data_IF_949199656080
#
_entry.id   IF_949199656080
#
_cell.length_a   1.000
_cell.length_b   1.000
_cell.length_c   1.000
_cell.angle_alpha   90.00
_cell.angle_beta   90.00
_cell.angle_gamma   90.00
#
_symmetry.space_group_name_H-M   'P 1'
#
loop_
_entity.id
_entity.type
_entity.pdbx_description
1 polymer ?
#
# COMPACT_ATOMS: atom_id res chain seq x y z
N UNK A 1 31.50 -6.16 10.14
CA UNK A 1 31.90 -7.63 9.32
C UNK A 1 30.53 -7.86 8.83
N UNK A 2 30.05 -7.57 7.35
CA UNK A 2 28.64 -8.65 7.16
C UNK A 2 28.08 -7.70 5.73
N UNK A 3 28.96 -7.83 4.70
CA UNK A 3 28.63 -7.67 3.63
C UNK A 3 28.14 -8.76 2.78
N UNK A 4 29.00 -10.11 2.68
CA UNK A 4 28.39 -11.33 2.10
C UNK A 4 27.33 -11.92 2.64
N UNK A 5 26.45 -11.15 3.48
CA UNK A 5 24.86 -11.35 3.58
C UNK A 5 23.74 -10.88 2.91
N UNK A 6 24.14 -9.83 2.27
CA UNK A 6 22.99 -9.11 1.05
C UNK A 6 22.53 -9.71 0.03
N UNK A 7 24.24 -10.31 -0.41
CA UNK A 7 23.89 -10.91 -2.07
C UNK A 7 23.71 -12.31 -1.72
N UNK A 8 24.32 -12.83 -0.57
CA UNK A 8 23.67 -14.46 -0.58
C UNK A 8 22.36 -14.65 -0.15
N UNK A 9 21.73 -13.74 0.36
CA UNK A 9 20.13 -13.42 0.61
C UNK A 9 19.21 -12.84 -0.84
N UNK A 10 20.05 -12.20 -1.30
CA UNK A 10 19.08 -11.43 -2.94
C UNK A 10 18.98 -12.80 -3.80
N UNK A 11 20.05 -13.45 -4.31
CA UNK A 11 20.44 -13.99 -5.01
C UNK A 11 19.16 -14.98 -5.55
N UNK A 12 19.01 -16.09 -4.68
CA UNK A 12 17.49 -16.98 -4.60
C UNK A 12 16.50 -16.97 -5.40
N UNK A 13 15.55 -15.41 -4.98
CA UNK A 13 14.66 -14.59 -5.16
C UNK A 13 14.79 -13.93 -6.90
N UNK A 14 16.02 -14.01 -7.07
CA UNK A 14 16.10 -12.56 -8.63
C UNK A 14 16.13 -14.35 -9.53
N UNK A 15 16.91 -15.19 -8.80
CA UNK A 15 17.39 -16.39 -9.83
C UNK A 15 15.64 -17.31 -10.12
N UNK A 16 14.91 -17.32 -9.34
CA UNK A 16 13.97 -17.77 -9.46
C UNK A 16 12.60 -17.09 -10.38
N UNK A 17 13.04 -15.93 -9.60
CA UNK A 17 12.33 -14.76 -10.67
C UNK A 17 12.37 -14.46 -12.47
N UNK A 18 13.94 -14.53 -12.67
CA UNK A 18 14.53 -14.95 -13.89
C UNK A 18 13.75 -16.84 -14.54
N UNK A 19 13.97 -17.58 -13.75
CA UNK A 19 13.62 -18.58 -14.32
C UNK A 19 11.93 -18.65 -14.59
N UNK A 20 11.12 -18.07 -13.69
CA UNK A 20 9.50 -18.06 -14.04
C UNK A 20 9.46 -17.37 -15.67
N UNK A 21 10.18 -16.10 -15.38
CA UNK A 21 10.15 -14.93 -16.23
C UNK A 21 10.45 -16.08 -18.39
N UNK A 22 11.35 -16.77 -17.95
CA UNK A 22 12.03 -17.74 -18.95
C UNK A 22 10.84 -18.62 -19.37
N UNK A 23 10.50 -19.34 -18.19
CA UNK A 23 9.58 -20.57 -18.52
C UNK A 23 8.13 -19.77 -19.16
N UNK A 24 7.95 -18.47 -18.68
CA UNK A 24 6.35 -17.84 -18.98
C UNK A 24 6.60 -17.65 -21.00
N UNK A 25 8.33 -16.87 -20.99
CA UNK A 25 8.37 -16.57 -22.20
C UNK A 25 8.50 -18.14 -23.27
N UNK A 26 9.25 -19.36 -23.10
CA UNK A 26 8.82 -20.04 -23.45
C UNK A 26 7.70 -20.78 -23.57
N UNK A 27 6.96 -21.07 -22.99
CA UNK A 27 5.58 -21.85 -22.50
C UNK A 27 4.66 -20.78 -24.12
N UNK A 28 4.78 -19.61 -23.85
CA UNK A 28 4.24 -18.45 -24.90
C UNK A 28 4.65 -18.97 -26.62
N UNK A 29 6.07 -18.73 -26.31
CA UNK A 29 6.69 -19.64 -27.61
C UNK A 29 6.25 -21.01 -28.44
N UNK A 30 6.51 -21.90 -27.72
CA UNK A 30 6.41 -23.48 -27.77
C UNK A 30 4.74 -23.54 -27.91
N UNK A 31 3.94 -22.88 -27.28
CA UNK A 31 2.50 -23.42 -27.48
C UNK A 31 1.50 -22.32 -27.99
N UNK A 32 2.40 -21.77 -29.01
CA UNK A 32 1.87 -20.55 -29.66
C UNK A 32 0.96 -19.64 -29.13
N UNK A 33 0.58 -19.54 -27.93
CA UNK A 33 -0.49 -18.92 -26.73
C UNK A 33 -0.57 -17.88 -27.52
N UNK A 34 -1.68 -16.80 -27.85
CA UNK A 34 -1.97 -15.64 -28.72
C UNK A 34 -2.04 -14.95 -27.45
N UNK A 35 -1.22 -13.32 -27.84
CA UNK A 35 -1.53 -11.80 -27.14
C UNK A 35 -2.40 -11.86 -26.11
N UNK A 36 -3.67 -12.34 -27.05
CA UNK A 36 -4.91 -11.87 -25.99
C UNK A 36 -5.34 -12.67 -24.98
N UNK A 37 -4.70 -13.70 -24.76
CA UNK A 37 -4.51 -15.17 -24.06
C UNK A 37 -3.32 -14.50 -22.81
N UNK A 38 -2.86 -14.74 -23.06
CA UNK A 38 -1.26 -13.89 -22.73
C UNK A 38 -0.11 -13.75 -23.62
N UNK A 39 -0.02 -12.18 -23.21
CA UNK A 39 1.51 -12.09 -24.08
C UNK A 39 2.40 -12.66 -23.40
N UNK A 40 3.75 -12.37 -24.29
CA UNK A 40 5.07 -12.48 -24.13
C UNK A 40 5.49 -11.68 -23.21
N UNK A 41 6.36 -12.24 -21.92
CA UNK A 41 7.09 -11.05 -21.02
C UNK A 41 8.28 -9.77 -22.42
N UNK A 42 8.78 -10.66 -23.51
CA UNK A 42 9.42 -9.90 -24.06
C UNK A 42 8.41 -8.79 -24.67
N UNK A 43 7.04 -9.27 -25.45
CA UNK A 43 6.36 -8.05 -25.88
C UNK A 43 5.58 -7.11 -25.23
N UNK A 44 5.48 -7.22 -23.65
CA UNK A 44 4.97 -6.19 -22.48
C UNK A 44 6.04 -5.24 -22.46
N UNK A 45 7.22 -5.95 -22.60
CA UNK A 45 8.85 -5.25 -21.93
C UNK A 45 9.07 -3.93 -23.38
N UNK A 46 8.52 -4.53 -24.91
CA UNK A 46 8.78 -3.27 -26.05
C UNK A 46 7.14 -2.67 -26.04
N UNK A 47 6.35 -3.30 -25.64
CA UNK A 47 5.42 -2.13 -25.55
C UNK A 47 5.66 -1.04 -24.52
N UNK A 48 5.83 -1.25 -23.41
CA UNK A 48 6.27 -0.57 -21.91
C UNK A 48 7.32 0.44 -22.49
N UNK A 49 8.20 0.23 -23.54
CA UNK A 49 9.29 0.95 -23.51
C UNK A 49 8.71 2.25 -24.78
N UNK A 50 8.10 1.64 -25.92
CA UNK A 50 7.48 2.58 -26.68
C UNK A 50 6.26 3.05 -26.23
N UNK A 51 5.71 2.72 -25.31
CA UNK A 51 4.58 3.34 -24.69
C UNK A 51 5.39 4.52 -23.62
N UNK A 52 6.40 4.79 -23.25
CA UNK A 52 6.91 4.56 -22.03
C UNK A 52 5.89 6.21 -21.38
N UNK A 53 6.06 7.38 -22.26
CA UNK A 53 5.63 8.47 -21.55
C UNK A 53 3.95 8.42 -21.16
N UNK A 54 3.31 7.57 -21.66
CA UNK A 54 1.96 7.47 -21.90
C UNK A 54 1.85 6.46 -20.05
N UNK A 55 2.64 5.81 -19.82
CA UNK A 55 2.78 4.84 -19.15
C UNK A 55 3.15 5.26 -17.66
N UNK A 56 3.91 6.10 -17.87
CA UNK A 56 4.28 7.00 -17.01
C UNK A 56 3.71 8.27 -16.22
N UNK A 57 2.23 8.40 -17.53
CA UNK A 57 1.85 9.53 -17.24
C UNK A 57 0.51 8.77 -16.22
N UNK A 58 0.15 7.86 -16.50
CA UNK A 58 -0.92 7.30 -15.74
C UNK A 58 -0.51 6.58 -14.76
N UNK A 59 1.28 6.73 -14.21
CA UNK A 59 1.72 6.29 -13.09
C UNK A 59 1.81 7.57 -11.80
N UNK A 60 1.70 8.05 -12.52
CA UNK A 60 1.79 9.81 -12.17
C UNK A 60 0.89 10.08 -11.31
N UNK A 61 -0.71 10.13 -12.16
CA UNK A 61 -2.13 9.75 -11.43
C UNK A 61 -2.33 8.85 -10.84
N UNK A 62 -2.24 7.76 -10.96
CA UNK A 62 -2.33 6.70 -10.04
C UNK A 62 -1.76 6.64 -8.59
N UNK A 63 -0.68 7.18 -8.95
CA UNK A 63 0.61 7.52 -7.60
C UNK A 63 -0.10 8.92 -6.70
N UNK A 64 -0.42 10.06 -7.72
CA UNK A 64 -0.88 11.36 -6.68
C UNK A 64 -2.05 10.62 -6.27
N UNK A 65 -3.07 10.25 -6.45
CA UNK A 65 -4.37 9.52 -5.61
C UNK A 65 -4.16 8.65 -4.45
N UNK A 66 -3.15 7.80 -5.08
CA UNK A 66 -2.57 6.30 -3.82
C UNK A 66 -2.07 7.38 -2.85
N UNK A 67 -1.15 8.32 -3.10
CA UNK A 67 -0.27 8.84 -2.10
C UNK A 67 -1.68 9.93 -1.51
N UNK A 68 -2.59 10.48 -1.81
CA UNK A 68 -3.11 11.57 -1.11
C UNK A 68 -4.21 10.56 -0.20
N UNK A 69 -4.67 9.43 -0.88
CA UNK A 69 -4.90 8.18 -0.04
C UNK A 69 -4.51 7.84 1.12
N UNK A 70 -3.04 7.22 0.87
CA UNK A 70 -2.29 6.64 1.99
C UNK A 70 -1.85 8.05 3.27
N UNK A 71 -1.57 8.92 2.84
CA UNK A 71 -1.80 10.31 4.14
C UNK A 71 -3.30 10.77 4.64
N UNK A 72 -4.26 10.79 3.52
CA UNK A 72 -5.29 10.63 4.37
C UNK A 72 -5.98 9.63 5.41
N UNK A 73 -5.83 8.01 4.69
CA UNK A 73 -5.91 7.11 5.48
C UNK A 73 -5.29 7.03 6.84
N UNK A 74 -3.61 7.29 6.48
CA UNK A 74 -2.96 7.33 7.80
C UNK A 74 -3.10 8.13 9.26
N UNK A 75 -3.41 9.56 8.54
CA UNK A 75 -3.78 10.15 9.65
C UNK A 75 -5.15 9.82 10.27
N UNK A 76 -6.11 9.44 9.74
CA UNK A 76 -7.35 9.25 10.26
C UNK A 76 -7.21 7.71 11.41
N UNK A 77 -6.37 6.75 10.80
CA UNK A 77 -5.86 5.26 11.59
C UNK A 77 -5.22 6.08 12.78
N UNK A 78 -4.20 6.71 12.65
CA UNK A 78 -3.36 7.22 13.54
C UNK A 78 -4.35 7.90 14.76
N UNK A 79 -4.87 8.79 14.46
CA UNK A 79 -5.91 9.67 15.38
C UNK A 79 -6.88 8.48 15.66
N UNK A 80 -7.83 8.21 15.12
CA UNK A 80 -9.24 7.23 15.74
C UNK A 80 -8.25 6.19 16.84
N UNK A 81 -7.09 5.38 16.36
CA UNK A 81 -6.01 4.56 17.65
C UNK A 81 -5.81 5.34 18.25
N UNK A 82 -5.21 6.34 18.70
CA UNK A 82 -4.86 7.47 19.82
C UNK A 82 -6.12 7.67 20.88
N UNK A 83 -7.32 7.84 20.16
CA UNK A 83 -8.59 7.87 20.59
C UNK A 83 -8.68 6.61 21.26
N UNK A 84 -8.89 5.81 20.66
CA UNK A 84 -9.13 4.66 21.05
C UNK A 84 -8.10 3.98 22.16
N UNK A 85 -7.19 3.77 21.91
CA UNK A 85 -6.23 3.85 23.24
C UNK A 85 -6.75 4.65 24.68
N UNK A 86 -6.43 5.66 24.72
CA UNK A 86 -7.07 6.51 25.38
C UNK A 86 -8.43 6.61 26.19
N UNK A 87 -9.61 6.40 25.52
CA UNK A 87 -10.45 6.58 25.83
C UNK A 87 -11.33 5.04 26.07
N UNK A 88 -11.41 4.09 27.27
CA UNK A 88 -12.03 2.83 27.31
C UNK A 88 -13.26 2.53 26.21
N UNK A 89 -14.35 3.24 26.80
CA UNK A 89 -15.43 3.76 25.99
C UNK A 89 -15.26 3.69 24.49
N UNK A 90 -14.83 4.66 24.11
CA UNK A 90 -14.45 4.84 22.39
C UNK A 90 -13.83 3.33 21.92
N UNK A 91 -12.81 2.71 22.47
CA UNK A 91 -11.98 1.44 22.23
C UNK A 91 -13.81 0.29 21.98
N UNK A 92 -14.37 0.39 22.89
CA UNK A 92 -15.37 -0.87 22.82
C UNK A 92 -16.16 -0.25 21.80
N UNK A 93 -16.54 0.84 21.09
CA UNK A 93 -17.53 1.07 20.46
C UNK A 93 -16.51 0.88 18.91
N UNK A 94 -15.36 1.89 18.82
CA UNK A 94 -14.77 1.52 17.53
C UNK A 94 -13.91 0.44 17.00
N UNK A 95 -13.45 -0.27 17.99
CA UNK A 95 -13.01 -1.87 18.17
C UNK A 95 -13.78 -2.72 16.67
N UNK A 96 -14.94 -2.56 17.35
CA UNK A 96 -16.21 -3.29 16.71
C UNK A 96 -16.40 -2.94 14.78
N UNK A 97 -16.33 -1.54 15.02
CA UNK A 97 -16.42 -0.91 13.69
C UNK A 97 -15.44 -0.48 12.90
N UNK A 98 -14.54 -0.82 13.55
CA UNK A 98 -12.90 -1.04 12.44
C UNK A 98 -12.94 -2.54 12.28
N UNK A 99 -13.12 -3.42 13.00
CA UNK A 99 -13.44 -4.71 12.62
C UNK A 99 -13.83 -4.85 11.32
N UNK A 100 -15.49 -4.72 11.44
CA UNK A 100 -16.33 -4.52 10.23
C UNK A 100 -15.93 -3.88 9.13
N UNK A 101 -15.31 -3.00 8.95
CA UNK A 101 -14.40 -2.45 7.94
C UNK A 101 -13.56 -3.34 7.09
N UNK A 102 -12.65 -3.91 8.36
CA UNK A 102 -11.69 -4.83 7.38
C UNK A 102 -12.57 -5.92 6.55
N UNK A 103 -14.15 -6.24 6.99
CA UNK A 103 -14.22 -7.27 6.21
C UNK A 103 -15.59 -6.59 4.91
N UNK A 104 -15.33 -5.17 4.71
CA UNK A 104 -16.50 -4.79 3.60
C UNK A 104 -14.90 -4.73 2.67
N UNK A 105 -15.92 -4.70 1.23
CA UNK A 105 -14.81 -4.96 -0.15
C UNK A 105 -15.13 -3.64 -0.43
N UNK A 106 -14.09 -2.93 0.50
CA UNK A 106 -13.63 -1.59 0.43
C UNK A 106 -14.27 -0.94 -0.84
N UNK A 107 -13.29 -1.47 -1.99
CA UNK A 107 -13.28 -1.38 -3.42
C UNK A 107 -14.39 -1.36 -4.27
N UNK A 108 -15.71 -2.38 -3.76
CA UNK A 108 -17.17 -2.23 -4.23
C UNK A 108 -17.65 -1.15 -3.58
N UNK A 109 -17.21 -0.01 -3.27
CA UNK A 109 -17.91 1.33 -2.63
C UNK A 109 -17.17 2.16 -3.94
N UNK A 110 -16.25 2.07 -4.88
CA UNK A 110 -15.56 2.82 -5.72
C UNK A 110 -17.05 3.38 -6.62
N UNK A 111 -18.29 2.74 -7.60
CA UNK A 111 -19.38 2.82 -7.88
C UNK A 111 -20.29 4.08 -7.19
N UNK A 112 -20.16 3.90 -5.70
CA UNK A 112 -21.01 4.30 -4.96
C UNK A 112 -20.28 5.68 -5.36
N UNK A 113 -19.23 6.00 -4.36
CA UNK A 113 -18.60 7.12 -4.44
C UNK A 113 -18.18 8.40 -6.04
N UNK A 114 -18.82 7.60 -6.92
CA UNK A 114 -18.51 8.46 -8.24
C UNK A 114 -19.81 8.67 -8.28
N UNK A 115 -21.05 8.32 -8.08
CA UNK A 115 -22.57 8.82 -7.92
C UNK A 115 -22.21 9.97 -7.02
N UNK A 116 -21.73 10.22 -6.14
CA UNK A 116 -21.84 10.67 -4.96
C UNK A 116 -21.15 12.20 -5.03
N UNK A 117 -19.77 11.98 -5.59
CA UNK A 117 -18.69 12.98 -5.85
C UNK A 117 -18.86 13.07 -7.20
N UNK A 118 -19.43 12.96 -8.24
CA UNK A 118 -19.20 12.82 -9.75
C UNK A 118 -18.24 12.18 -10.45
N UNK A 119 -18.58 11.56 -11.65
CA UNK A 119 -17.76 10.61 -12.23
C UNK A 119 -16.23 11.34 -12.84
N UNK A 120 -16.42 12.11 -12.61
CA UNK A 120 -15.25 12.75 -13.33
C UNK A 120 -14.21 13.73 -11.88
N UNK A 121 -14.66 12.67 -10.71
CA UNK A 121 -13.60 13.36 -9.20
C UNK A 121 -12.58 12.67 -9.16
N UNK A 122 -11.56 12.47 -8.96
CA UNK A 122 -10.59 12.19 -8.32
C UNK A 122 -10.59 11.93 -6.95
N UNK A 123 -11.81 11.90 -6.31
CA UNK A 123 -12.32 12.16 -4.59
C UNK A 123 -12.59 10.63 -4.41
N UNK A 124 -13.44 9.96 -5.14
CA UNK A 124 -13.91 8.66 -5.22
C UNK A 124 -12.66 7.82 -4.83
N UNK A 125 -11.39 7.62 -5.97
CA UNK A 125 -10.27 6.87 -5.52
C UNK A 125 -9.52 7.07 -4.50
N UNK A 126 -9.71 8.40 -4.00
CA UNK A 126 -8.26 9.14 -2.66
C UNK A 126 -9.06 8.74 -1.62
N UNK A 127 -10.54 8.30 -1.82
CA UNK A 127 -11.17 7.69 -0.34
C UNK A 127 -11.01 6.54 -0.54
N UNK A 128 -11.69 5.56 -1.47
CA UNK A 128 -11.28 4.24 -1.30
C UNK A 128 -9.88 3.83 -0.74
N UNK A 129 -8.80 4.54 -1.57
CA UNK A 129 -7.49 4.08 -0.79
C UNK A 129 -7.24 4.57 0.63
N UNK A 130 -7.97 5.85 0.48
CA UNK A 130 -7.80 6.25 2.60
C UNK A 130 -8.71 5.21 3.18
N UNK A 131 -9.91 4.54 2.95
CA UNK A 131 -10.63 3.72 3.63
C UNK A 131 -9.80 2.73 4.04
N UNK A 132 -8.80 2.07 2.51
CA UNK A 132 -8.04 1.06 2.56
C UNK A 132 -6.69 1.00 3.30
N UNK A 133 -6.52 1.87 3.55
CA UNK A 133 -5.08 2.40 4.34
C UNK A 133 -5.52 2.42 5.83
N UNK A 134 -6.44 3.21 5.77
CA UNK A 134 -7.35 3.46 7.88
C UNK A 134 -7.03 2.12 8.31
N UNK A 135 -7.65 1.01 7.79
CA UNK A 135 -7.79 -0.32 8.44
C UNK A 135 -6.69 -0.92 9.17
N UNK A 136 -5.32 -1.01 8.12
CA UNK A 136 -3.92 -1.84 8.81
C UNK A 136 -3.61 -0.30 9.85
N UNK A 137 -3.30 0.82 9.49
CA UNK A 137 -2.81 1.89 10.11
C UNK A 137 -3.61 2.10 11.68
N UNK A 138 -4.79 1.40 11.97
CA UNK A 138 -5.34 1.73 12.90
C UNK A 138 -4.99 0.67 13.88
N UNK A 139 -5.08 -0.88 13.18
CA UNK A 139 -4.65 -1.97 14.27
C UNK A 139 -3.59 -2.06 14.74
N UNK A 140 -2.50 -1.61 13.76
CA UNK A 140 -0.85 -1.30 13.82
C UNK A 140 -0.26 -0.39 14.93
N UNK A 141 -1.21 0.65 14.92
CA UNK A 141 -1.18 1.78 16.06
C UNK A 141 -1.45 1.08 16.87
N UNK A 142 -2.74 1.07 17.32
CA UNK A 142 -3.37 0.29 18.71
C UNK A 142 -2.54 -0.50 19.09
N UNK A 143 -2.14 -1.79 18.41
CA UNK A 143 -1.13 -2.75 18.69
C UNK A 143 0.16 -2.14 19.99
N UNK A 144 1.05 -1.07 19.21
CA UNK A 144 2.02 -0.39 18.94
C UNK A 144 1.84 0.55 20.42
N UNK A 145 0.46 1.30 20.46
CA UNK A 145 0.16 1.86 22.25
C UNK A 145 -0.25 0.89 22.91
N UNK A 146 -0.49 -0.09 22.29
CA UNK A 146 -0.60 -1.26 24.12
C UNK A 146 0.42 -2.23 24.57
N UNK A 147 1.31 -2.23 23.47
CA UNK A 147 2.65 -2.86 23.38
C UNK A 147 3.74 -2.48 24.87
N UNK A 148 3.62 -1.41 25.33
CA UNK A 148 4.18 -1.15 26.13
C UNK A 148 4.22 -1.91 27.37
N UNK A 149 5.98 -2.77 28.00
CA UNK A 149 5.77 -3.70 28.96
C UNK A 149 6.09 -2.85 30.40
N UNK A 150 4.93 -4.04 31.61
CA UNK A 150 4.90 -3.82 32.39
C UNK A 150 5.58 -2.95 33.43
N UNK A 151 7.27 -3.56 33.35
CA UNK A 151 8.59 -2.91 33.77
C UNK A 151 8.79 -1.58 33.24
N UNK A 152 8.69 -0.79 32.20
CA UNK A 152 8.33 0.19 32.03
C UNK A 152 7.62 1.22 32.59
N UNK A 153 6.49 0.78 32.74
CA UNK A 153 5.10 1.94 33.33
C UNK A 153 5.77 1.56 34.95
N UNK A 154 6.02 0.82 35.45
CA UNK A 154 6.38 0.42 36.98
C UNK A 154 7.88 1.42 37.24
N UNK A 155 8.63 1.13 36.17
CA UNK A 155 9.94 2.18 36.48
C UNK A 155 9.82 3.96 35.84
N UNK A 156 8.96 4.26 35.39
CA UNK A 156 8.20 5.34 35.32
C UNK A 156 7.11 6.11 36.03
N UNK A 157 6.92 5.43 37.29
CA UNK A 157 6.23 5.72 38.09
C UNK A 157 7.23 5.47 39.47
N UNK A 158 8.11 4.28 39.71
CA UNK A 158 8.83 5.37 40.33
C UNK A 158 9.93 6.19 40.35
N UNK A 159 10.11 7.00 39.35
CA UNK A 159 10.53 8.19 39.09
C UNK A 159 9.69 9.20 39.23
N UNK A 160 7.83 8.85 39.73
CA UNK A 160 7.39 9.49 39.93
C UNK A 160 6.69 10.75 38.48
N UNK A 161 7.08 10.13 37.16
CA UNK A 161 6.52 10.77 36.13
C UNK A 161 5.43 10.73 35.87
N UNK A 162 5.21 11.91 34.98
CA UNK A 162 3.91 12.48 35.01
C UNK A 162 3.21 11.32 33.22
N UNK A 163 1.87 11.22 33.66
CA UNK A 163 1.54 10.49 32.01
C UNK A 163 1.86 10.85 31.05
N UNK A 164 2.03 12.14 31.02
CA UNK A 164 2.51 12.71 29.38
C UNK A 164 3.79 12.70 29.55
N UNK A 165 4.68 12.49 30.28
CA UNK A 165 6.33 12.55 30.36
C UNK A 165 6.45 10.59 29.93
N UNK A 166 5.58 9.80 30.52
CA UNK A 166 5.62 8.45 30.34
C UNK A 166 5.05 8.27 28.84
N UNK A 167 4.22 9.05 28.36
CA UNK A 167 3.53 8.67 27.26
C UNK A 167 4.86 9.34 26.26
N UNK A 168 5.76 9.99 26.16
CA UNK A 168 6.40 10.62 25.23
C UNK A 168 7.91 9.90 25.46
N UNK A 169 8.16 9.36 26.50
CA UNK A 169 9.54 8.70 26.91
C UNK A 169 9.44 7.42 26.32
N UNK A 170 8.21 6.60 26.68
CA UNK A 170 7.94 5.05 26.58
C UNK A 170 7.22 4.65 25.60
N UNK A 171 5.49 5.18 25.39
CA UNK A 171 4.64 4.67 24.65
C UNK A 171 4.98 5.20 23.30
N UNK A 172 5.28 6.79 22.80
CA UNK A 172 5.37 7.29 21.08
C UNK A 172 6.63 6.08 21.12
N UNK A 173 7.68 6.13 21.52
CA UNK A 173 8.53 5.27 20.99
C UNK A 173 8.65 4.07 20.76
N UNK A 174 7.57 3.21 21.84
CA UNK A 174 7.51 2.20 21.57
C UNK A 174 6.27 1.47 20.30
N UNK A 175 5.23 2.68 20.48
CA UNK A 175 4.85 2.70 19.21
C UNK A 175 5.05 2.54 18.00
N UNK A 176 5.91 3.71 17.81
CA UNK A 176 6.25 4.16 16.36
C UNK A 176 6.69 3.06 14.96
N UNK A 177 7.69 2.06 15.62
CA UNK A 177 7.57 0.76 14.98
C UNK A 177 6.47 0.22 14.50
N UNK A 178 5.31 0.11 15.40
CA UNK A 178 4.12 -0.66 15.08
C UNK A 178 3.41 0.24 14.02
N UNK A 179 3.46 1.75 14.12
CA UNK A 179 2.98 2.41 12.96
C UNK A 179 3.45 2.69 11.80
N UNK A 180 4.76 2.23 11.81
CA UNK A 180 5.55 2.23 10.39
C UNK A 180 4.95 0.74 9.77
N UNK A 181 5.36 0.06 10.48
CA UNK A 181 5.03 -1.38 9.73
C UNK A 181 3.36 -0.86 9.72
N UNK A 182 2.31 -0.71 9.64
CA UNK A 182 1.33 -0.30 9.35
C UNK A 182 1.50 0.14 8.01
N UNK A 183 2.14 1.21 8.36
CA UNK A 183 2.70 2.44 6.88
C UNK A 183 2.54 1.28 5.69
N UNK A 184 4.11 0.25 5.89
CA UNK A 184 4.54 -0.36 5.12
C UNK A 184 3.07 -1.47 4.09
N UNK A 185 2.27 -1.95 5.60
CA UNK A 185 1.54 -2.81 4.74
C UNK A 185 0.39 -1.93 3.80
N UNK A 186 0.11 -0.78 4.83
CA UNK A 186 -1.14 0.02 3.87
C UNK A 186 -0.66 1.03 2.41
N UNK A 187 0.83 0.91 2.50
CA UNK A 187 1.11 1.72 1.00
C UNK A 187 1.27 0.76 0.20
N UNK A 188 1.03 -0.65 -0.50
CA UNK A 188 0.81 -1.43 -1.41
C UNK A 188 -0.61 -1.38 -1.77
N UNK A 189 -1.55 -1.27 -0.32
CA UNK A 189 -3.15 -1.10 -0.40
C UNK A 189 -3.91 0.09 -0.73
N UNK A 190 -3.23 1.12 -0.63
CA UNK A 190 -2.68 2.76 -0.94
C UNK A 190 -2.95 2.36 -2.66
N UNK A 191 -1.86 1.69 -3.44
CA UNK A 191 -1.79 1.96 -5.11
C UNK A 191 -3.05 0.87 -5.30
N UNK A 192 -2.82 -0.34 -5.24
CA UNK A 192 -3.80 -1.15 -5.38
C UNK A 192 -5.55 -0.99 -5.40
N UNK A 193 -6.45 -0.15 -3.88
CA UNK A 193 -7.41 0.34 -4.28
C UNK A 193 -7.59 1.24 -5.00
N UNK A 194 -6.40 2.29 -4.96
CA UNK A 194 -6.57 3.60 -5.98
C UNK A 194 -6.51 3.43 -7.62
N UNK A 195 -5.97 2.08 -8.13
CA UNK A 195 -6.12 1.25 -9.39
C UNK A 195 -7.42 0.79 -9.59
N UNK A 196 -7.75 -0.19 -8.77
CA UNK A 196 -9.13 -1.19 -8.99
C UNK A 196 -10.22 -0.23 -8.79
N UNK A 197 -10.25 1.12 -8.01
CA UNK A 197 -11.40 2.17 -7.96
C UNK A 197 -11.13 2.87 -9.53
N UNK A 198 -10.02 2.88 -10.47
CA UNK A 198 -10.18 3.32 -11.71
C UNK A 198 -10.98 2.45 -12.97
N UNK A 199 -10.90 0.97 -12.74
CA UNK A 199 -11.21 0.29 -13.27
C UNK A 199 -13.16 0.52 -12.84
N UNK A 200 -13.71 0.89 -12.47
CA UNK A 200 -15.01 1.40 -12.25
C UNK A 200 -15.52 2.96 -12.90
N UNK A 201 -14.72 3.83 -12.63
CA UNK A 201 -14.93 4.93 -13.22
C UNK A 201 -13.72 5.70 -13.34
N UNK A 202 -14.11 7.53 -13.16
CA UNK A 202 -13.50 8.48 -13.13
C UNK A 202 -12.42 8.95 -14.01
N UNK A 203 -12.12 10.07 -13.98
CA UNK A 203 -11.22 11.36 -14.93
C UNK A 203 -10.05 10.43 -15.72
N UNK A 204 -9.94 10.69 -17.00
CA UNK A 204 -9.27 9.71 -17.99
C UNK A 204 -7.34 9.86 -17.22
N UNK A 205 -6.75 8.93 -17.49
CA UNK A 205 -5.33 9.31 -17.25
C UNK A 205 -4.86 8.11 -16.41
N UNK A 206 -4.91 7.59 -15.77
CA UNK A 206 -4.80 6.47 -14.23
C UNK A 206 -4.47 5.45 -14.75
N UNK A 207 -3.53 4.83 -14.36
CA UNK A 207 -3.15 3.26 -14.70
C UNK A 207 -4.32 2.60 -14.89
N UNK A 208 -5.65 1.69 -14.00
CA UNK A 208 -6.06 1.07 -14.11
C UNK A 208 -7.26 1.28 -14.54
N UNK A 209 -7.77 3.47 -15.09
CA UNK A 209 -8.65 2.96 -16.74
C UNK A 209 -7.55 2.72 -17.78
N UNK A 210 -6.35 3.20 -18.17
CA UNK A 210 -5.64 2.91 -19.20
C UNK A 210 -5.83 0.94 -19.52
N UNK A 211 -5.60 0.38 -18.28
CA UNK A 211 -5.79 -1.32 -18.46
C UNK A 211 -6.96 -1.59 -18.92
N UNK A 212 -7.91 -1.14 -18.72
CA UNK A 212 -9.29 -1.09 -18.54
C UNK A 212 -9.83 -0.98 -20.40
N UNK A 213 -9.69 0.25 -20.93
CA UNK A 213 -9.54 0.96 -21.89
C UNK A 213 -8.74 0.03 -23.30
N UNK A 214 -7.39 -0.34 -22.83
CA UNK A 214 -6.84 -1.21 -23.77
C UNK A 214 -6.96 -2.23 -23.80
N UNK A 215 -7.46 -3.05 -23.11
CA UNK A 215 -8.16 -4.06 -22.92
C UNK A 215 -9.27 -4.50 -23.81
N UNK A 216 -10.12 -3.53 -23.62
CA UNK A 216 -11.20 -3.16 -24.39
C UNK A 216 -11.45 -2.86 -26.05
N UNK A 217 -10.05 -2.10 -26.36
CA UNK A 217 -10.15 -2.05 -27.75
C UNK A 217 -8.46 -3.56 -28.58
N UNK A 218 -8.63 -3.95 -27.65
CA UNK A 218 -8.11 -5.45 -28.02
C UNK A 218 -6.47 -5.11 -27.95
N UNK A 219 -6.16 -3.99 -27.48
CA UNK A 219 -4.68 -3.85 -27.30
C UNK A 219 -3.81 -4.35 -26.20
N UNK A 220 -3.52 -5.61 -25.87
CA UNK A 220 -3.44 -6.59 -24.85
C UNK A 220 -2.14 -6.34 -24.86
N UNK A 221 -1.08 -5.81 -25.51
CA UNK A 221 0.30 -5.78 -25.05
C UNK A 221 0.32 -4.52 -24.27
N UNK A 222 -0.22 -2.99 -24.62
CA UNK A 222 -0.39 -2.18 -24.11
C UNK A 222 -0.92 -1.92 -22.71
N UNK A 223 -2.11 -2.96 -22.91
CA UNK A 223 -2.86 -3.24 -21.31
C UNK A 223 -1.92 -3.64 -20.10
N UNK A 224 -0.64 -4.85 -20.99
CA UNK A 224 -0.02 -5.35 -19.53
C UNK A 224 0.83 -4.49 -19.47
N UNK A 225 1.72 -3.56 -20.64
CA UNK A 225 2.46 -2.02 -20.34
C UNK A 225 2.00 -1.81 -19.17
N UNK A 226 0.75 -1.13 -19.02
CA UNK A 226 -0.04 -0.25 -17.58
C UNK A 226 0.16 -1.64 -16.19
N UNK A 227 -0.14 -2.81 -16.94
CA UNK A 227 0.21 -3.49 -15.53
C UNK A 227 1.71 -3.43 -15.13
N UNK A 228 2.71 -3.55 -15.85
CA UNK A 228 3.94 -3.48 -15.60
C UNK A 228 4.37 -2.59 -14.82
N UNK A 229 3.80 -1.05 -15.26
CA UNK A 229 3.47 0.37 -14.76
C UNK A 229 2.91 0.34 -13.36
N UNK A 230 2.16 -0.28 -12.83
CA UNK A 230 1.67 -0.67 -11.49
C UNK A 230 2.37 -1.47 -10.74
N UNK A 231 3.07 -2.85 -11.26
CA UNK A 231 3.94 -3.32 -10.20
C UNK A 231 4.59 -2.01 -9.52
N UNK A 232 5.76 -1.04 -10.77
CA UNK A 232 6.70 -1.01 -10.61
C UNK A 232 6.18 0.62 -9.20
N UNK A 233 5.17 1.11 -9.70
CA UNK A 233 4.30 1.86 -8.69
C UNK A 233 4.30 1.58 -7.29
N UNK A 234 3.68 0.12 -7.08
CA UNK A 234 3.24 -0.57 -5.38
C UNK A 234 5.14 -1.13 -5.32
N UNK A 235 6.08 -1.34 -6.05
CA UNK A 235 6.49 -1.47 -5.11
C UNK A 235 7.97 -0.23 -4.88
N UNK A 236 7.28 1.06 -5.55
CA UNK A 236 8.04 1.85 -5.57
C UNK A 236 7.37 2.53 -3.93
N UNK A 237 6.08 2.07 -3.72
CA UNK A 237 5.49 2.95 -2.45
C UNK A 237 5.79 1.92 -1.47
N UNK A 238 5.92 0.72 -1.54
CA UNK A 238 6.39 -0.43 -0.64
C UNK A 238 7.77 -0.45 0.24
N UNK A 239 8.90 0.06 -1.10
CA UNK A 239 10.02 0.38 -1.48
C UNK A 239 10.66 1.81 0.05
N UNK A 240 9.83 2.60 -0.34
CA UNK A 240 10.01 3.91 0.34
C UNK A 240 9.04 3.73 1.71
N UNK A 241 8.22 3.10 1.87
CA UNK A 241 7.58 2.51 3.51
C UNK A 241 8.19 2.05 4.33
N UNK A 242 9.38 1.01 3.68
CA UNK A 242 10.12 0.20 4.16
C UNK A 242 11.23 1.15 4.51
N UNK A 243 11.70 1.66 3.69
CA UNK A 243 13.20 2.78 3.81
C UNK A 243 12.55 3.28 5.42
N UNK A 244 11.70 4.10 4.87
CA UNK A 244 11.04 4.73 6.35
C UNK A 244 11.04 3.81 7.58
N UNK A 245 10.52 3.26 7.49
CA UNK A 245 10.47 2.00 8.61
C UNK A 245 11.80 1.60 9.28
N UNK A 246 12.85 1.33 8.41
CA UNK A 246 14.06 1.06 8.64
C UNK A 246 14.96 2.38 9.54
N UNK A 247 14.63 3.21 9.39
CA UNK A 247 15.02 4.59 9.40
C UNK A 247 14.47 4.69 10.76
N UNK A 248 13.44 4.74 11.31
CA UNK A 248 13.23 4.87 12.50
C UNK A 248 13.51 3.98 13.41
N UNK A 249 13.64 2.68 12.75
CA UNK A 249 13.55 1.69 14.31
C UNK A 249 15.06 1.34 14.18
N UNK A 250 15.99 2.10 13.40
CA UNK A 250 17.23 2.15 14.06
C UNK A 250 17.20 3.34 14.76
N UNK A 251 16.57 4.28 14.98
CA UNK A 251 16.88 5.17 16.25
C UNK A 251 15.93 4.43 17.23
N UNK A 252 15.22 4.02 17.32
CA UNK A 252 14.67 3.62 18.39
C UNK A 252 15.00 2.11 19.61
N UNK A 253 16.23 1.72 18.62
CA UNK A 253 16.75 0.61 19.31
C UNK A 253 18.11 0.94 19.70
N UNK A 254 18.48 2.25 19.86
CA UNK A 254 19.72 2.91 20.85
C UNK A 254 19.79 3.18 21.44
#
# INVERSE_FOLDING_TARGET
MREGSFARTAWPPIVLGLIVLLLWQGAVMVFEIKPFILPAPFQITSEFVDNFDTVLAGVIVTGRNALIGLVMGTIMGIVVAIIAALLRIADAMIAPIVAALAVVPIVALAPVLYTMFGAGAETARQLVAALAVFVPVFFNTVKGLRQVRPVHRDLMRSYAATSWQATRVVTLPTALPFVFTGLRIASSLAVISSLVAEYFGGPVGGLGRSITSSASSSNYGLAWAYVLGSIFLGLLFYCAALGLEKLVSRRSGG
#
